data_IF_605910100285
#
_entry.id   IF_605910100285
#
_cell.length_a   1.000
_cell.length_b   1.000
_cell.length_c   1.000
_cell.angle_alpha   90.00
_cell.angle_beta   90.00
_cell.angle_gamma   90.00
#
_symmetry.space_group_name_H-M   'P 1'
#
loop_
_entity.id
_entity.type
_entity.pdbx_description
1 polymer ?
#
# COMPACT_ATOMS: atom_id res chain seq x y z
N UNK A 1 -8.01 36.13 -14.33
CA UNK A 1 -6.73 35.66 -13.42
C UNK A 1 -7.32 34.32 -12.74
N UNK A 2 -8.00 34.14 -11.92
CA UNK A 2 -8.78 33.15 -10.94
C UNK A 2 -9.45 32.21 -11.93
N UNK A 3 -10.25 32.42 -13.29
CA UNK A 3 -10.50 31.16 -14.32
C UNK A 3 -9.41 30.55 -15.13
N UNK A 4 -8.15 31.32 -15.45
CA UNK A 4 -7.30 31.33 -15.99
C UNK A 4 -6.19 30.25 -15.20
N UNK A 5 -6.00 30.29 -13.92
CA UNK A 5 -5.41 29.51 -12.75
C UNK A 5 -6.19 28.27 -12.71
N UNK A 6 -7.58 28.12 -12.40
CA UNK A 6 -8.28 27.04 -12.67
C UNK A 6 -8.51 26.21 -13.68
N UNK A 7 -8.36 26.82 -14.89
CA UNK A 7 -8.16 26.03 -16.54
C UNK A 7 -6.66 25.24 -16.93
N UNK A 8 -6.03 25.98 -15.98
CA UNK A 8 -4.33 25.71 -15.56
C UNK A 8 -4.75 24.30 -14.53
N UNK A 9 -4.99 23.94 -13.68
CA UNK A 9 -5.33 23.51 -12.73
C UNK A 9 -5.78 22.37 -12.67
N UNK A 10 -6.77 22.25 -13.81
CA UNK A 10 -7.75 21.27 -14.61
C UNK A 10 -6.89 20.49 -15.43
N UNK A 11 -5.85 21.17 -16.83
CA UNK A 11 -5.17 20.42 -16.62
C UNK A 11 -3.94 19.76 -16.22
N UNK A 12 -4.07 20.09 -15.26
CA UNK A 12 -2.85 20.17 -14.35
C UNK A 12 -3.22 18.35 -13.80
N UNK A 13 -4.30 18.16 -13.28
CA UNK A 13 -5.13 17.51 -12.53
C UNK A 13 -5.61 16.55 -13.69
N UNK A 14 -4.81 15.01 -14.28
CA UNK A 14 -6.18 14.72 -14.84
C UNK A 14 -6.98 13.40 -14.76
N UNK A 15 -7.76 13.90 -13.24
CA UNK A 15 -8.24 13.27 -12.70
C UNK A 15 -9.96 14.07 -12.47
N UNK A 16 -9.82 15.16 -13.09
CA UNK A 16 -10.86 16.07 -13.58
C UNK A 16 -11.53 15.92 -14.88
N UNK A 17 -12.84 15.58 -14.66
CA UNK A 17 -13.53 15.70 -16.17
C UNK A 17 -14.13 16.64 -16.94
N UNK A 18 -14.12 16.88 -18.13
CA UNK A 18 -14.45 15.65 -18.77
C UNK A 18 -13.18 14.78 -19.30
N UNK A 19 -13.72 13.13 -18.77
CA UNK A 19 -12.68 12.12 -19.69
C UNK A 19 -13.19 11.89 -20.63
N UNK A 20 -11.65 11.82 -21.74
CA UNK A 20 -12.33 11.60 -22.91
C UNK A 20 -11.12 10.26 -23.46
N UNK A 21 -12.33 9.08 -23.31
CA UNK A 21 -11.47 7.86 -23.39
C UNK A 21 -11.56 7.48 -24.53
N UNK A 22 -12.84 8.01 -25.96
CA UNK A 22 -12.42 7.64 -27.33
C UNK A 22 -11.51 8.34 -27.78
N UNK A 23 -10.52 9.55 -27.13
CA UNK A 23 -9.62 10.16 -28.02
C UNK A 23 -8.31 9.58 -27.44
N UNK A 24 -8.00 8.92 -26.00
CA UNK A 24 -7.18 8.49 -25.53
C UNK A 24 -6.77 6.83 -25.90
N UNK A 25 -8.13 6.60 -26.27
CA UNK A 25 -8.15 5.04 -27.44
C UNK A 25 -7.73 5.43 -29.22
N UNK A 26 -7.82 6.14 -29.32
CA UNK A 26 -7.67 6.20 -30.43
C UNK A 26 -5.83 6.42 -30.90
N UNK A 27 -5.74 7.51 -29.96
CA UNK A 27 -4.09 7.88 -30.12
C UNK A 27 -3.35 6.78 -29.82
N UNK A 28 -3.61 5.84 -28.37
CA UNK A 28 -3.11 4.55 -28.07
C UNK A 28 -2.81 4.02 -29.49
N UNK A 29 -4.01 3.44 -29.94
CA UNK A 29 -4.17 2.46 -31.31
C UNK A 29 -2.85 3.08 -32.22
N UNK A 30 -2.78 4.22 -32.43
CA UNK A 30 -1.82 4.89 -33.30
C UNK A 30 -0.72 4.95 -32.91
N UNK A 31 -0.25 4.90 -31.40
CA UNK A 31 1.10 4.90 -31.21
C UNK A 31 1.63 3.44 -30.84
N UNK A 32 1.06 2.15 -30.39
CA UNK A 32 0.63 1.25 -30.65
C UNK A 32 0.05 -0.23 -31.22
N UNK A 33 0.38 -0.07 -32.54
CA UNK A 33 -0.14 -0.78 -33.78
C UNK A 33 0.23 -1.90 -33.34
N UNK A 34 1.10 -2.74 -32.09
CA UNK A 34 1.53 -4.09 -31.86
C UNK A 34 0.61 -4.50 -30.95
N UNK A 35 -0.35 -3.85 -30.32
CA UNK A 35 -1.44 -4.40 -29.00
C UNK A 35 -2.30 -3.94 -29.93
N UNK A 36 -3.38 -5.58 -29.93
CA UNK A 36 -4.98 -5.57 -30.56
C UNK A 36 -5.36 -5.09 -28.78
N UNK A 37 -5.83 -3.90 -29.03
CA UNK A 37 -6.27 -2.77 -27.91
C UNK A 37 -7.94 -2.53 -28.31
N UNK A 38 -8.26 -2.88 -29.54
CA UNK A 38 -9.64 -3.46 -29.67
C UNK A 38 -10.66 -4.19 -29.28
N UNK A 39 -9.99 -5.44 -28.67
CA UNK A 39 -10.35 -6.37 -27.83
C UNK A 39 -11.26 -5.31 -26.66
N UNK A 40 -10.30 -4.76 -25.83
CA UNK A 40 -10.45 -3.90 -24.79
C UNK A 40 -11.47 -2.98 -24.52
N UNK A 41 -12.25 -2.56 -25.74
CA UNK A 41 -13.48 -1.26 -25.87
C UNK A 41 -12.80 -0.02 -24.85
N UNK A 42 -13.27 0.74 -24.91
CA UNK A 42 -13.35 1.58 -24.10
C UNK A 42 -12.58 1.92 -22.84
N UNK A 43 -11.24 1.85 -22.93
CA UNK A 43 -10.21 1.97 -21.60
C UNK A 43 -9.69 3.25 -20.74
N UNK A 44 -9.66 3.28 -19.80
CA UNK A 44 -8.95 4.74 -18.78
C UNK A 44 -7.41 5.43 -19.48
N UNK A 45 -7.58 6.05 -19.85
CA UNK A 45 -6.34 6.23 -19.37
C UNK A 45 -6.36 8.50 -19.68
N UNK A 46 -4.69 8.81 -19.55
CA UNK A 46 -4.51 10.14 -19.21
C UNK A 46 -4.61 10.85 -20.95
N UNK A 47 -5.61 11.52 -20.67
CA UNK A 47 -5.49 12.90 -21.97
C UNK A 47 -4.32 13.53 -22.02
N UNK A 48 -3.72 13.84 -21.31
CA UNK A 48 -2.09 15.05 -21.40
C UNK A 48 -0.94 13.62 -20.37
N UNK A 49 -0.91 12.66 -21.48
CA UNK A 49 0.49 12.17 -21.27
C UNK A 49 1.14 12.90 -22.21
N UNK A 50 1.18 14.08 -22.10
CA UNK A 50 2.33 14.88 -22.53
C UNK A 50 3.46 14.66 -22.07
N UNK A 51 4.56 14.19 -22.67
CA UNK A 51 5.82 13.17 -22.38
C UNK A 51 6.40 14.21 -21.54
N UNK A 52 6.90 15.73 -21.25
CA UNK A 52 7.47 16.12 -20.34
C UNK A 52 6.58 16.20 -18.63
N UNK A 53 4.71 16.71 -19.22
CA UNK A 53 4.40 16.66 -17.78
C UNK A 53 4.40 15.22 -17.05
N UNK A 54 4.13 13.96 -17.93
CA UNK A 54 3.96 12.85 -17.40
C UNK A 54 5.55 12.42 -16.37
N UNK A 55 6.75 12.77 -16.78
CA UNK A 55 7.97 12.86 -16.58
C UNK A 55 8.09 13.27 -15.49
N UNK A 56 7.94 15.21 -15.35
CA UNK A 56 7.54 16.00 -14.29
C UNK A 56 7.14 15.22 -13.10
N UNK A 57 5.84 14.36 -13.22
CA UNK A 57 4.84 13.83 -12.15
C UNK A 57 5.69 12.55 -11.78
N UNK A 58 6.21 12.14 -12.39
CA UNK A 58 6.96 10.88 -12.25
C UNK A 58 8.58 11.25 -11.43
N UNK A 59 9.26 12.07 -11.63
CA UNK A 59 10.64 12.52 -11.05
C UNK A 59 9.91 13.24 -9.81
N UNK A 60 9.09 13.93 -9.78
CA UNK A 60 8.48 14.60 -8.37
C UNK A 60 8.13 13.40 -7.06
N UNK A 61 7.58 12.36 -7.54
CA UNK A 61 7.15 11.10 -6.95
C UNK A 61 8.06 10.48 -6.42
N UNK A 62 9.21 10.46 -7.51
CA UNK A 62 10.64 10.06 -7.11
C UNK A 62 11.05 10.22 -5.69
N UNK A 63 11.42 12.08 -5.98
CA UNK A 63 11.98 12.82 -4.95
C UNK A 63 11.28 12.80 -3.66
N UNK A 64 10.00 12.47 -4.06
CA UNK A 64 9.00 12.64 -2.74
C UNK A 64 9.31 11.07 -1.44
N UNK A 65 9.20 10.29 -2.08
CA UNK A 65 9.60 9.11 -1.87
C UNK A 65 11.23 9.18 -1.61
N UNK A 66 12.06 9.70 -1.63
CA UNK A 66 13.27 9.94 -0.94
C UNK A 66 13.41 10.83 0.07
N UNK A 67 12.90 11.91 0.00
CA UNK A 67 13.30 13.11 0.64
C UNK A 67 12.64 12.73 1.42
N UNK A 68 11.07 11.90 2.52
CA UNK A 68 10.20 11.98 3.00
C UNK A 68 10.98 11.23 4.51
N UNK A 69 11.51 9.59 3.63
CA UNK A 69 12.21 8.67 4.67
C UNK A 69 13.68 9.53 4.96
N UNK A 70 13.94 10.12 4.30
CA UNK A 70 15.43 10.75 4.89
C UNK A 70 15.01 12.18 6.16
N UNK A 71 14.29 12.61 5.89
CA UNK A 71 13.92 13.97 7.25
C UNK A 71 13.23 12.53 8.62
N UNK A 72 12.40 11.75 7.86
CA UNK A 72 11.66 10.63 9.08
C UNK A 72 13.31 10.24 10.43
N UNK A 73 14.29 9.84 9.21
CA UNK A 73 15.29 9.46 10.09
C UNK A 73 16.17 10.26 10.60
N UNK A 74 16.24 11.27 10.30
CA UNK A 74 16.57 12.91 10.85
C UNK A 74 15.95 12.82 12.10
N UNK A 75 14.42 13.06 12.34
CA UNK A 75 13.91 13.02 13.29
C UNK A 75 14.10 12.33 14.07
N UNK A 76 14.01 10.96 14.15
CA UNK A 76 13.99 9.79 14.22
C UNK A 76 15.88 9.50 15.63
N UNK A 77 16.77 10.59 14.94
CA UNK A 77 17.44 10.71 15.70
C UNK A 77 17.57 11.80 16.98
N UNK A 78 16.64 12.62 16.66
CA UNK A 78 16.80 13.84 17.10
C UNK A 78 15.59 13.50 18.52
N UNK A 79 14.59 12.55 18.34
CA UNK A 79 13.48 12.09 19.49
C UNK A 79 14.69 10.74 19.95
N UNK A 80 15.27 10.25 19.85
CA UNK A 80 16.28 9.42 20.30
C UNK A 80 17.64 9.85 21.10
N UNK A 81 17.79 11.04 21.04
CA UNK A 81 18.70 11.35 21.43
C UNK A 81 17.62 12.65 23.11
N UNK A 82 16.92 12.82 22.46
CA UNK A 82 15.95 13.60 23.24
C UNK A 82 15.32 12.68 24.33
N UNK A 83 14.77 11.46 24.03
CA UNK A 83 14.39 10.77 24.66
C UNK A 83 15.71 9.74 25.59
N UNK A 84 16.82 9.45 25.54
CA UNK A 84 17.89 9.36 26.44
C UNK A 84 18.30 10.46 27.07
N UNK A 85 18.14 11.62 27.07
CA UNK A 85 18.76 12.46 27.55
C UNK A 85 17.73 12.73 29.20
N UNK A 86 16.82 12.59 28.80
CA UNK A 86 15.18 13.00 29.51
C UNK A 86 15.17 11.54 30.89
N UNK A 87 16.47 11.25 31.23
CA UNK A 87 16.50 9.88 32.22
C UNK A 87 15.53 9.64 33.31
N UNK A 88 15.28 10.89 33.79
CA UNK A 88 14.32 11.35 35.07
C UNK A 88 13.23 11.21 34.84
N UNK A 89 12.51 11.65 33.78
CA UNK A 89 11.24 12.28 33.63
C UNK A 89 10.04 11.50 33.11
N UNK A 90 10.48 10.03 32.47
CA UNK A 90 10.11 9.21 31.87
C UNK A 90 10.00 7.18 32.38
N UNK A 91 8.93 7.04 33.29
CA UNK A 91 9.19 5.17 33.33
C UNK A 91 9.90 4.99 31.87
N UNK A 92 10.99 3.41 32.13
CA UNK A 92 11.40 3.08 31.56
C UNK A 92 10.27 2.04 30.96
N UNK A 93 9.32 1.97 30.86
CA UNK A 93 8.31 1.06 29.94
C UNK A 93 7.30 2.66 29.22
N UNK A 94 7.55 3.65 29.38
CA UNK A 94 6.75 4.63 28.58
C UNK A 94 7.92 4.86 27.38
N UNK A 95 9.18 4.88 27.93
CA UNK A 95 10.55 5.15 27.18
C UNK A 95 10.67 3.91 26.12
N UNK A 96 10.33 2.41 26.74
CA UNK A 96 10.29 1.20 25.74
C UNK A 96 9.65 1.30 24.66
N UNK A 97 8.23 1.50 24.99
CA UNK A 97 7.14 1.51 24.20
C UNK A 97 6.86 2.66 23.12
N UNK A 98 7.77 4.42 23.77
CA UNK A 98 8.21 4.98 22.33
C UNK A 98 8.74 4.71 21.31
N UNK A 99 10.28 4.10 21.78
CA UNK A 99 10.54 3.12 21.23
C UNK A 99 10.29 2.39 19.71
N UNK A 100 9.43 1.50 20.87
CA UNK A 100 8.70 0.88 19.72
C UNK A 100 8.17 1.43 18.35
N UNK A 101 6.90 2.33 18.80
CA UNK A 101 6.43 3.08 17.96
C UNK A 101 7.64 4.17 17.04
N UNK A 102 8.29 4.25 17.35
CA UNK A 102 9.60 5.13 16.50
C UNK A 102 10.14 4.24 15.43
N UNK A 103 10.28 3.04 16.01
CA UNK A 103 10.63 2.35 15.16
C UNK A 103 9.75 1.29 13.94
N UNK A 104 8.31 1.31 14.40
CA UNK A 104 7.17 1.02 13.48
C UNK A 104 7.22 2.48 12.51
N UNK A 105 6.89 3.37 12.79
CA UNK A 105 6.68 4.60 11.48
C UNK A 105 8.27 4.80 10.84
N UNK A 106 9.48 4.53 11.59
CA UNK A 106 10.23 4.17 10.18
C UNK A 106 10.07 3.23 9.42
N UNK A 107 9.12 2.21 9.69
CA UNK A 107 10.04 0.89 8.89
C UNK A 107 8.70 1.27 7.66
N UNK A 108 7.36 2.35 8.63
CA UNK A 108 6.19 2.37 7.35
C UNK A 108 6.80 3.76 6.43
N UNK A 109 7.34 4.58 6.71
CA UNK A 109 8.28 5.82 6.60
C UNK A 109 9.14 5.38 5.58
N UNK A 110 9.73 3.76 5.51
CA UNK A 110 10.78 3.95 4.30
C UNK A 110 10.01 2.39 3.30
N UNK A 111 9.19 2.26 3.39
CA UNK A 111 8.36 1.42 2.34
C UNK A 111 8.05 1.80 1.29
N UNK A 112 7.72 2.81 1.35
CA UNK A 112 8.23 3.63 -0.19
C UNK A 112 8.86 3.55 -0.73
N UNK A 113 9.70 3.81 -0.16
CA UNK A 113 11.44 3.64 -0.58
C UNK A 113 11.59 2.06 -1.33
N UNK A 114 10.96 1.60 -0.91
CA UNK A 114 11.36 0.00 -0.85
C UNK A 114 10.56 -0.24 -2.28
N UNK A 115 9.49 0.49 -2.28
CA UNK A 115 8.70 -0.32 -3.55
C UNK A 115 8.56 0.51 -4.64
N UNK A 116 8.83 2.05 -4.35
CA UNK A 116 8.46 3.34 -5.29
C UNK A 116 10.00 3.45 -6.58
N UNK A 117 11.41 3.17 -5.27
CA UNK A 117 13.00 3.81 -5.59
C UNK A 117 12.97 2.83 -7.47
N UNK A 118 13.04 1.43 -7.08
CA UNK A 118 13.31 0.09 -7.97
C UNK A 118 12.36 0.57 -8.85
N UNK A 119 11.25 0.42 -9.48
CA UNK A 119 10.51 0.35 -10.54
C UNK A 119 10.42 2.26 -10.70
N UNK A 120 10.76 3.20 -10.20
CA UNK A 120 10.91 4.72 -10.88
C UNK A 120 12.33 4.90 -11.35
N UNK A 121 13.37 3.87 -10.63
CA UNK A 121 14.21 3.68 -12.10
C UNK A 121 14.73 3.66 -12.53
N UNK A 122 13.80 2.56 -12.92
CA UNK A 122 13.55 1.47 -14.05
C UNK A 122 12.94 2.58 -15.01
N UNK A 123 11.74 3.07 -14.78
CA UNK A 123 11.26 3.86 -15.43
C UNK A 123 12.08 5.09 -16.00
N UNK A 124 12.72 5.20 -15.32
CA UNK A 124 13.58 6.90 -15.74
C UNK A 124 14.63 6.04 -17.02
N UNK A 125 15.00 4.65 -16.36
CA UNK A 125 16.23 4.08 -17.17
C UNK A 125 15.66 3.83 -19.33
N UNK A 126 14.57 3.48 -18.41
CA UNK A 126 13.37 2.94 -19.91
C UNK A 126 13.94 4.74 -20.96
N UNK A 127 13.30 5.48 -20.38
CA UNK A 127 13.16 6.80 -21.12
C UNK A 127 14.47 7.31 -21.90
N UNK A 128 15.77 6.93 -20.89
CA UNK A 128 16.75 7.42 -21.29
C UNK A 128 17.44 6.93 -22.72
N UNK A 129 17.15 5.10 -22.39
CA UNK A 129 17.43 4.34 -23.13
C UNK A 129 16.92 4.30 -24.60
N UNK A 130 15.80 4.77 -24.75
CA UNK A 130 14.44 4.55 -25.53
C UNK A 130 13.95 3.46 -26.10
N UNK A 131 14.02 2.18 -24.78
CA UNK A 131 14.12 0.67 -24.92
C UNK A 131 12.84 0.91 -24.09
N UNK A 132 11.83 0.33 -24.50
CA UNK A 132 10.50 0.12 -23.81
C UNK A 132 10.27 -1.57 -22.72
N UNK A 133 10.19 -1.18 -21.55
CA UNK A 133 10.59 -2.95 -20.53
C UNK A 133 8.95 -2.87 -20.37
N UNK A 134 8.33 -3.59 -20.99
CA UNK A 134 6.73 -4.06 -20.91
C UNK A 134 6.11 -4.54 -19.27
N UNK A 135 7.45 -5.10 -18.78
CA UNK A 135 7.24 -5.73 -17.76
C UNK A 135 7.03 -4.44 -16.69
N UNK A 136 7.72 -3.05 -16.73
CA UNK A 136 7.61 -2.31 -15.84
C UNK A 136 6.10 -1.56 -15.98
N UNK A 137 5.65 -1.62 -17.85
CA UNK A 137 4.25 -1.13 -16.89
C UNK A 137 3.44 -2.42 -16.57
N UNK A 138 3.38 -3.13 -16.74
CA UNK A 138 2.61 -4.30 -15.84
C UNK A 138 2.74 -3.91 -14.21
N UNK A 139 4.20 -3.91 -13.64
CA UNK A 139 4.63 -3.88 -12.50
C UNK A 139 4.45 -2.65 -11.83
N UNK A 140 4.38 -1.51 -12.63
CA UNK A 140 4.36 0.00 -12.00
C UNK A 140 2.82 0.36 -11.26
N UNK A 141 1.65 -0.58 -11.31
CA UNK A 141 0.60 -0.70 -10.72
C UNK A 141 0.76 -1.26 -9.09
N UNK A 142 1.37 -2.52 -9.37
CA UNK A 142 1.30 -3.27 -8.32
C UNK A 142 2.53 -2.61 -7.43
N UNK A 143 3.68 -2.35 -8.14
CA UNK A 143 4.47 -1.50 -7.06
C UNK A 143 3.79 -0.35 -5.93
N UNK A 144 3.39 0.78 -6.93
CA UNK A 144 2.53 1.80 -6.42
C UNK A 144 1.38 1.44 -5.46
N UNK A 145 0.66 -0.19 -5.60
CA UNK A 145 -0.17 -0.07 -4.32
C UNK A 145 0.41 -1.49 -3.80
N UNK A 146 1.29 -1.41 -3.46
CA UNK A 146 2.32 -2.30 -2.33
C UNK A 146 2.43 -1.62 -0.69
N UNK A 147 2.75 -0.53 -0.57
CA UNK A 147 2.84 0.22 0.15
C UNK A 147 1.82 0.77 1.22
N UNK A 148 -0.06 0.85 0.36
CA UNK A 148 -1.01 0.63 1.06
C UNK A 148 -1.25 -0.71 1.87
N UNK A 149 -0.95 -1.66 0.73
CA UNK A 149 -1.33 -2.89 1.81
C UNK A 149 -0.38 -3.56 2.52
N UNK A 150 1.18 -2.95 2.25
CA UNK A 150 2.15 -2.80 3.76
C UNK A 150 1.62 -2.54 4.61
N UNK A 151 1.10 -1.28 4.54
CA UNK A 151 1.08 -0.13 6.04
C UNK A 151 0.46 -0.99 7.04
N UNK A 152 -0.99 -1.49 6.63
CA UNK A 152 -1.92 -2.10 7.99
C UNK A 152 -0.96 -3.56 8.59
N UNK A 153 -0.01 -4.24 7.44
CA UNK A 153 0.44 -5.50 8.06
C UNK A 153 1.31 -4.78 9.22
N UNK A 154 2.36 -3.77 8.87
CA UNK A 154 3.25 -3.49 9.70
C UNK A 154 2.61 -2.46 11.06
N UNK A 155 0.95 -1.89 10.51
CA UNK A 155 0.69 -1.53 11.86
C UNK A 155 0.31 -2.75 12.91
N UNK A 156 -0.07 -3.71 12.56
CA UNK A 156 -0.48 -4.66 13.20
C UNK A 156 0.57 -5.74 13.99
N UNK A 157 1.75 -5.89 13.20
CA UNK A 157 2.98 -6.34 13.62
C UNK A 157 3.51 -5.48 14.74
N UNK A 158 4.13 -4.21 14.68
CA UNK A 158 4.31 -2.95 15.75
C UNK A 158 3.91 -2.46 16.73
N UNK A 159 2.28 -2.33 16.58
CA UNK A 159 1.66 -2.53 17.44
C UNK A 159 1.06 -3.34 18.59
N UNK A 160 1.57 -3.40 19.68
CA UNK A 160 0.58 -4.58 20.82
C UNK A 160 -0.51 -4.73 20.74
N UNK A 161 -1.02 -3.76 21.30
CA UNK A 161 -2.12 -3.61 21.52
C UNK A 161 -3.00 -4.84 20.42
N UNK A 162 -2.78 -4.07 18.86
CA UNK A 162 -3.20 -4.92 17.94
C UNK A 162 -2.74 -5.94 17.55
N UNK A 163 -1.73 -6.90 17.70
CA UNK A 163 -1.06 -8.10 17.89
C UNK A 163 -1.66 -8.37 19.09
N UNK A 164 -2.08 -8.07 20.23
CA UNK A 164 -2.85 -8.98 21.29
C UNK A 164 -4.13 -9.29 20.94
N UNK A 165 -5.13 -8.17 20.54
CA UNK A 165 -6.70 -8.69 20.04
C UNK A 165 -6.64 -9.73 18.90
N UNK A 166 -5.68 -9.40 18.05
CA UNK A 166 -5.66 -10.38 16.66
C UNK A 166 -5.27 -12.15 17.23
N UNK A 167 -4.69 -11.81 18.04
CA UNK A 167 -4.21 -13.43 18.62
C UNK A 167 -5.09 -13.64 19.52
N UNK A 168 -6.34 -12.65 20.10
CA UNK A 168 -7.25 -13.27 21.14
C UNK A 168 -8.47 -13.67 20.45
N UNK A 169 -8.62 -13.16 19.23
CA UNK A 169 -9.68 -13.49 18.01
C UNK A 169 -9.52 -14.34 17.56
N UNK A 170 -8.79 -14.75 17.25
CA UNK A 170 -8.23 -16.13 16.41
C UNK A 170 -8.10 -17.39 17.88
N UNK A 171 -7.43 -17.20 18.90
CA UNK A 171 -7.80 -18.05 20.01
C UNK A 171 -9.31 -18.49 20.39
N UNK A 172 -10.33 -17.33 20.25
CA UNK A 172 -11.39 -17.06 20.30
C UNK A 172 -12.06 -18.19 19.59
N UNK A 173 -12.11 -18.28 17.93
CA UNK A 173 -12.31 -18.70 16.99
C UNK A 173 -11.69 -20.69 17.15
N UNK A 174 -10.39 -20.72 17.34
CA UNK A 174 -10.38 -22.09 17.24
C UNK A 174 -10.87 -22.26 18.35
N UNK A 175 -11.06 -22.02 19.60
CA UNK A 175 -11.74 -22.48 20.61
C UNK A 175 -13.14 -23.10 21.00
N UNK A 176 -14.28 -21.75 20.07
CA UNK A 176 -15.28 -21.99 19.62
C UNK A 176 -15.60 -22.49 18.59
N UNK A 177 -14.92 -22.97 17.35
CA UNK A 177 -14.96 -24.49 16.87
C UNK A 177 -14.88 -25.30 17.34
N UNK A 178 -14.17 -25.82 18.60
CA UNK A 178 -13.77 -26.75 19.53
C UNK A 178 -14.74 -27.18 19.96
N UNK A 179 -15.23 -26.28 20.95
CA UNK A 179 -16.28 -26.56 21.45
C UNK A 179 -17.87 -26.80 20.34
N UNK A 180 -18.29 -26.52 19.68
CA UNK A 180 -18.88 -27.00 18.60
C UNK A 180 -18.85 -28.28 17.93
N UNK A 181 -17.69 -28.90 17.69
CA UNK A 181 -17.50 -30.33 17.57
C UNK A 181 -17.41 -30.83 18.35
N UNK A 182 -17.31 -30.56 19.80
CA UNK A 182 -17.62 -31.62 20.61
C UNK A 182 -18.56 -31.54 21.68
N UNK A 183 -19.85 -30.72 21.31
CA UNK A 183 -21.25 -31.02 21.24
C UNK A 183 -21.66 -31.60 20.40
N UNK A 184 -21.19 -32.09 19.33
CA UNK A 184 -21.87 -32.54 17.89
C UNK A 184 -21.35 -34.00 18.14
N UNK A 185 -19.91 -33.96 18.86
CA UNK A 185 -19.67 -36.02 19.46
C UNK A 185 -20.74 -36.29 20.24
N UNK A 186 -20.84 -35.80 21.31
CA UNK A 186 -21.82 -35.87 22.46
C UNK A 186 -23.05 -36.16 22.09
N UNK A 187 -23.58 -35.56 21.27
CA UNK A 187 -24.81 -35.88 20.65
C UNK A 187 -24.98 -36.90 19.52
N UNK A 188 -23.78 -37.19 19.23
CA UNK A 188 -24.21 -38.22 18.38
C UNK A 188 -23.61 -39.28 19.02
N UNK A 189 -22.59 -39.39 20.31
CA UNK A 189 -22.64 -40.37 21.10
C UNK A 189 -24.19 -40.97 22.26
N UNK A 190 -24.90 -40.08 22.47
CA UNK A 190 -25.93 -39.71 22.87
C UNK A 190 -27.08 -40.73 22.19
N UNK A 191 -27.34 -40.39 20.93
CA UNK A 191 -28.61 -40.74 19.65
C UNK A 191 -28.01 -42.45 20.02
N UNK A 192 -26.79 -42.96 19.53
CA UNK A 192 -26.37 -44.22 19.38
C UNK A 192 -26.71 -44.95 20.94
N UNK A 193 -26.38 -44.70 21.92
CA UNK A 193 -26.72 -45.65 23.16
C UNK A 193 -27.90 -44.99 23.19
N UNK A 194 -28.89 -44.57 23.18
CA UNK A 194 -30.42 -44.59 23.02
C UNK A 194 -31.56 -46.13 22.13
N UNK A 195 -30.24 -45.97 21.00
CA UNK A 195 -30.46 -47.30 20.28
C UNK A 195 -30.24 -48.50 20.02
N UNK A 196 -29.31 -48.43 21.21
CA UNK A 196 -29.11 -49.92 21.59
C UNK A 196 -29.73 -50.34 22.84
N UNK A 197 -30.16 -49.41 23.39
CA UNK A 197 -30.96 -49.92 25.10
C UNK A 197 -32.46 -50.18 24.54
N UNK A 198 -33.11 -50.03 23.29
CA UNK A 198 -34.29 -50.36 23.23
C UNK A 198 -34.67 -51.27 21.92
N UNK A 199 -33.30 -52.38 22.01
CA UNK A 199 -33.39 -53.11 21.15
C UNK A 199 -33.44 -54.52 22.28
#
# INVERSE_FOLDING_TARGET
MINSLMTNFEVINPHIPPYRFDFVMNVTIQSHPEYDLEKYGQFGGFHSVTAPLHFINTALLLAIAVTLPTVILFWRSLILKALNESGASFSEKTKQNSKILLKALTVQALTPLVCYVPIGFLYFASQFSGYRFVFVEYFLAIFTTLPCAIDPILTIYFITPYRKWILQQFRKNIVGQTWVQTRLRIQKTSSSSVIITKA
#
